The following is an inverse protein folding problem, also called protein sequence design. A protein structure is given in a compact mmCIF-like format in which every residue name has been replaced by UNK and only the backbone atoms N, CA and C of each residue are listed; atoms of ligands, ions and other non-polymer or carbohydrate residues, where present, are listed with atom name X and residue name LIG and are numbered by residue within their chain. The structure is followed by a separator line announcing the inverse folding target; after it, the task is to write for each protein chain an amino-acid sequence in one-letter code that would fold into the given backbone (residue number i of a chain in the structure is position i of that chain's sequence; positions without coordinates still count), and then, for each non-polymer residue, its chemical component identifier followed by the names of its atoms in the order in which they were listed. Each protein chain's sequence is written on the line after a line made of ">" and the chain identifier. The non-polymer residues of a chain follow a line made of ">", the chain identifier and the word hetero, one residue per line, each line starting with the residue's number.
data_IF_631611624222
#
_entry.id   IF_631611624222
#
_cell.length_a   1.000
_cell.length_b   1.000
_cell.length_c   1.000
_cell.angle_alpha   90.00
_cell.angle_beta   90.00
_cell.angle_gamma   90.00
#
_symmetry.space_group_name_H-M   'P 1'
#
loop_
_entity.id
_entity.type
_entity.pdbx_description
1 polymer ?
#
# COMPACT_ATOMS: atom_id res chain seq x y z
N UNK A 1 11.53 4.99 48.35
CA UNK A 1 12.29 5.25 46.61
C UNK A 1 11.05 5.22 46.33
N UNK A 2 10.38 6.24 44.99
CA UNK A 2 9.65 6.25 44.33
C UNK A 2 9.91 5.57 43.24
N UNK A 3 9.77 4.86 42.66
CA UNK A 3 10.25 4.63 41.15
C UNK A 3 8.78 5.03 40.51
N UNK A 4 9.44 5.77 39.97
CA UNK A 4 9.13 6.65 38.46
C UNK A 4 8.92 5.44 37.25
N UNK A 5 7.69 5.15 36.84
CA UNK A 5 7.77 4.52 35.39
C UNK A 5 7.55 5.42 34.33
N UNK A 6 8.42 5.66 33.70
CA UNK A 6 9.19 6.43 32.38
C UNK A 6 7.97 5.79 31.46
N UNK A 7 6.81 6.24 31.38
CA UNK A 7 5.59 5.64 29.97
C UNK A 7 6.41 6.69 28.79
N UNK A 8 7.34 5.55 27.96
CA UNK A 8 7.43 6.18 26.46
C UNK A 8 6.44 6.13 26.17
N UNK A 9 6.47 7.42 25.41
CA UNK A 9 4.56 7.67 24.68
C UNK A 9 5.40 7.47 23.05
N UNK A 10 4.96 6.13 22.48
CA UNK A 10 5.72 6.03 21.21
C UNK A 10 5.03 7.01 20.12
N UNK A 11 5.55 8.02 19.90
CA UNK A 11 4.67 9.06 19.06
C UNK A 11 4.87 8.11 17.38
N UNK A 12 3.17 7.48 17.68
CA UNK A 12 3.29 7.05 15.88
C UNK A 12 3.20 7.83 15.26
N UNK A 13 3.67 7.88 14.18
CA UNK A 13 4.26 9.05 13.25
C UNK A 13 3.04 8.58 12.18
N UNK A 14 1.62 9.38 12.25
CA UNK A 14 0.57 9.13 10.91
C UNK A 14 1.25 9.76 10.30
N UNK A 15 1.25 9.21 9.03
CA UNK A 15 1.47 9.66 7.83
C UNK A 15 0.03 10.66 7.30
N UNK A 16 0.56 11.76 7.66
CA UNK A 16 -0.64 12.92 7.67
C UNK A 16 -1.87 12.49 6.12
N UNK A 17 -2.71 11.71 6.22
CA UNK A 17 -3.81 12.16 5.03
C UNK A 17 -4.63 13.21 3.91
N UNK A 18 -3.11 14.09 4.23
CA UNK A 18 -3.32 14.91 3.61
C UNK A 18 -2.70 14.94 1.73
N UNK A 19 -3.69 15.09 1.01
CA UNK A 19 -2.81 14.78 -0.17
C UNK A 19 -2.03 15.67 -0.75
N UNK A 20 -0.93 15.70 -1.60
CA UNK A 20 0.09 16.56 -2.10
C UNK A 20 -0.74 17.10 -3.49
N UNK A 21 -0.50 18.22 -3.95
CA UNK A 21 -0.71 19.13 -5.11
C UNK A 21 0.28 19.40 -5.77
N UNK A 22 0.13 18.98 -7.03
CA UNK A 22 1.44 19.69 -8.09
C UNK A 22 1.33 19.69 -9.04
N UNK A 23 1.76 21.06 -9.68
CA UNK A 23 1.88 21.17 -11.07
C UNK A 23 3.02 20.60 -11.89
N UNK A 24 2.23 19.48 -13.06
CA UNK A 24 3.61 18.84 -13.89
C UNK A 24 4.58 19.74 -14.69
N UNK A 25 5.69 19.82 -14.25
CA UNK A 25 6.78 20.79 -14.95
C UNK A 25 7.05 20.13 -15.83
N UNK A 26 7.19 18.70 -16.08
CA UNK A 26 7.97 18.15 -17.30
C UNK A 26 7.15 17.07 -17.65
N UNK A 27 6.61 16.36 -18.92
CA UNK A 27 6.03 15.22 -19.25
C UNK A 27 6.78 14.66 -20.93
N UNK A 28 7.45 13.40 -20.30
CA UNK A 28 8.08 12.88 -21.35
C UNK A 28 8.01 11.25 -21.16
N UNK A 29 8.01 10.01 -22.01
CA UNK A 29 8.03 8.93 -22.01
C UNK A 29 6.95 8.43 -21.00
N UNK A 30 5.85 8.67 -20.79
CA UNK A 30 5.05 8.00 -19.63
C UNK A 30 5.98 8.49 -18.26
N UNK A 31 6.62 9.15 -18.26
CA UNK A 31 6.76 9.59 -17.17
C UNK A 31 6.89 11.38 -16.82
N UNK A 32 6.40 11.89 -15.70
CA UNK A 32 6.35 13.66 -15.45
C UNK A 32 7.20 13.67 -14.09
N UNK A 33 7.49 15.15 -14.10
CA UNK A 33 8.35 15.66 -13.03
C UNK A 33 7.17 16.81 -12.11
N UNK A 34 7.54 16.77 -11.00
CA UNK A 34 6.75 17.73 -10.05
C UNK A 34 7.81 18.12 -9.04
N UNK A 35 7.56 18.88 -8.48
CA UNK A 35 8.44 19.56 -7.48
C UNK A 35 7.30 19.62 -6.13
N UNK A 36 7.99 18.84 -5.15
CA UNK A 36 6.72 19.00 -3.65
C UNK A 36 7.37 18.44 -2.48
N UNK A 37 7.28 18.80 -1.58
CA UNK A 37 7.25 18.09 -0.21
C UNK A 37 6.76 17.09 0.16
N UNK A 38 7.46 16.42 1.16
CA UNK A 38 6.89 15.14 1.63
C UNK A 38 6.25 14.25 1.11
N UNK A 39 6.69 14.16 -0.30
CA UNK A 39 6.86 12.70 -0.84
C UNK A 39 7.56 11.61 -0.68
N UNK A 40 6.81 10.71 -0.83
CA UNK A 40 8.31 9.51 -0.61
C UNK A 40 7.76 8.39 -1.81
N UNK A 41 8.37 7.84 -2.33
CA UNK A 41 8.77 7.13 -3.24
C UNK A 41 7.69 5.83 -3.51
N UNK A 42 6.78 5.18 -4.26
CA UNK A 42 5.61 4.09 -4.43
C UNK A 42 4.60 5.19 -3.73
N UNK A 43 4.33 6.33 -3.62
CA UNK A 43 3.12 7.12 -3.60
C UNK A 43 2.42 7.11 -4.84
N UNK A 44 1.16 6.55 -4.41
CA UNK A 44 0.28 6.87 -5.65
C UNK A 44 -0.59 7.84 -5.59
N UNK A 45 -1.27 8.21 -6.74
CA UNK A 45 -2.44 9.12 -6.78
C UNK A 45 -2.82 9.46 -8.07
N UNK A 46 -3.35 10.38 -8.83
CA UNK A 46 -4.15 10.49 -10.14
C UNK A 46 -3.53 11.88 -10.53
N UNK A 47 -3.10 11.75 -11.92
CA UNK A 47 -3.03 13.53 -12.79
C UNK A 47 -4.60 13.90 -13.11
N UNK A 48 -4.73 15.11 -12.76
CA UNK A 48 -5.74 15.84 -13.46
C UNK A 48 -5.83 16.85 -14.05
N UNK A 49 -6.71 17.28 -14.93
CA UNK A 49 -6.44 18.38 -15.64
C UNK A 49 -7.70 18.85 -15.76
N UNK A 50 -7.86 20.46 -15.45
CA UNK A 50 -9.03 21.18 -14.93
C UNK A 50 -9.51 22.19 -16.39
N UNK A 51 -10.04 22.01 -16.97
CA UNK A 51 -10.74 22.75 -17.95
C UNK A 51 -11.15 24.20 -17.90
N UNK A 52 -11.83 24.17 -16.57
CA UNK A 52 -12.52 25.41 -16.24
C UNK A 52 -12.95 25.60 -15.07
N UNK A 53 -13.39 26.39 -14.05
CA UNK A 53 -13.58 26.39 -12.29
C UNK A 53 -14.50 25.10 -12.08
N UNK A 54 -14.95 24.79 -13.02
CA UNK A 54 -16.26 23.48 -12.59
C UNK A 54 -16.29 21.84 -13.20
N UNK A 55 -15.28 22.12 -14.13
CA UNK A 55 -14.95 21.22 -15.00
C UNK A 55 -13.32 20.75 -14.78
N UNK A 56 -13.39 19.18 -14.23
CA UNK A 56 -12.12 18.37 -14.22
C UNK A 56 -12.31 16.97 -14.41
N UNK A 57 -10.85 16.31 -14.94
CA UNK A 57 -11.29 15.15 -15.03
C UNK A 57 -9.72 14.40 -14.61
N UNK A 58 -9.89 13.54 -14.21
CA UNK A 58 -8.70 12.09 -14.00
C UNK A 58 -8.73 11.75 -15.40
N UNK A 59 -6.67 12.07 -15.49
CA UNK A 59 -6.52 11.38 -17.40
C UNK A 59 -5.55 10.78 -17.08
N UNK A 60 -4.96 10.16 -15.90
CA UNK A 60 -3.83 8.95 -15.74
C UNK A 60 -3.94 8.91 -14.21
N UNK A 61 -2.97 7.62 -13.90
CA UNK A 61 -2.58 7.00 -12.66
C UNK A 61 -1.19 7.19 -12.58
N UNK A 62 -0.78 8.04 -11.51
CA UNK A 62 0.69 8.77 -11.44
C UNK A 62 0.95 7.54 -10.34
N UNK A 63 2.52 6.82 -10.27
CA UNK A 63 3.17 6.70 -8.90
C UNK A 63 4.46 7.45 -8.75
N UNK A 64 4.88 8.07 -7.65
CA UNK A 64 6.28 8.14 -7.30
C UNK A 64 7.16 7.28 -7.66
N UNK A 65 8.33 7.04 -8.53
CA UNK A 65 9.17 6.41 -8.86
C UNK A 65 10.80 6.55 -8.71
N UNK A 66 10.77 7.87 -7.99
CA UNK A 66 12.13 8.64 -7.42
C UNK A 66 11.80 9.80 -6.96
N UNK A 67 12.29 9.89 -5.83
CA UNK A 67 11.83 11.19 -4.98
C UNK A 67 13.66 11.67 -4.94
N UNK A 68 13.95 12.74 -4.69
CA UNK A 68 14.84 13.58 -4.36
C UNK A 68 14.86 14.77 -3.12
N UNK A 69 14.97 14.25 -1.67
CA UNK A 69 14.19 15.23 -0.72
C UNK A 69 15.42 16.03 -0.88
N UNK A 70 16.78 16.76 -1.65
CA UNK A 70 17.52 17.96 -1.48
C UNK A 70 17.07 19.03 -2.34
N UNK A 71 15.82 18.47 -3.05
CA UNK A 71 15.80 19.73 -4.38
C UNK A 71 13.77 19.92 -4.31
N UNK A 72 13.42 18.26 -3.56
CA UNK A 72 11.81 18.35 -3.50
C UNK A 72 11.33 17.54 -5.08
N UNK A 73 12.59 17.44 -6.04
CA UNK A 73 11.39 16.48 -7.12
C UNK A 73 11.40 15.49 -6.53
N UNK A 74 10.39 15.12 -7.57
CA UNK A 74 10.12 13.93 -7.91
C UNK A 74 9.66 13.56 -9.13
N UNK A 75 10.37 12.26 -10.01
CA UNK A 75 9.61 11.62 -10.84
C UNK A 75 8.19 10.27 -10.94
N UNK A 76 7.35 10.82 -11.65
CA UNK A 76 6.05 10.01 -11.57
C UNK A 76 6.25 9.47 -12.57
N UNK A 77 6.21 7.95 -12.45
CA UNK A 77 5.48 6.90 -13.75
C UNK A 77 3.76 6.98 -13.76
N UNK A 78 3.72 7.39 -14.87
CA UNK A 78 1.87 7.68 -14.93
C UNK A 78 1.99 6.20 -16.04
N UNK A 79 0.40 6.02 -15.96
CA UNK A 79 -0.03 5.02 -16.42
C UNK A 79 -1.40 5.10 -17.25
N UNK A 80 -2.03 4.60 -17.43
CA UNK A 80 -3.27 4.74 -17.91
C UNK A 80 -4.72 4.76 -16.96
N UNK A 81 -5.77 5.50 -16.80
CA UNK A 81 -6.50 5.65 -15.41
C UNK A 81 -7.95 4.63 -16.53
N UNK A 82 -7.97 3.51 -15.41
CA UNK A 82 -9.27 2.81 -16.40
C UNK A 82 -10.23 2.45 -14.93
N UNK A 83 -10.26 3.01 -13.53
CA UNK A 83 -10.96 2.77 -12.64
C UNK A 83 -12.51 2.73 -13.15
N UNK A 84 -13.28 4.26 -13.73
CA UNK A 84 -14.30 4.23 -14.44
C UNK A 84 -14.49 4.03 -15.53
N UNK A 85 -13.71 3.18 -16.32
CA UNK A 85 -14.00 2.80 -17.93
C UNK A 85 -15.67 1.82 -18.10
N UNK A 86 -16.10 2.15 -18.70
CA UNK A 86 -17.15 1.27 -18.79
C UNK A 86 -17.08 1.16 -20.60
N UNK A 87 -17.01 -0.02 -21.33
CA UNK A 87 -16.96 -0.47 -22.85
C UNK A 87 -17.98 0.34 -23.65
N UNK A 88 -18.99 0.78 -22.82
CA UNK A 88 -20.39 1.08 -23.94
C UNK A 88 -20.12 2.67 -23.59
N UNK A 89 -19.13 3.56 -23.10
CA UNK A 89 -18.89 5.04 -23.07
C UNK A 89 -17.86 5.12 -23.99
N UNK A 90 -17.65 6.08 -24.51
CA UNK A 90 -16.66 6.74 -25.45
C UNK A 90 -15.65 7.09 -24.58
N UNK A 91 -14.57 6.61 -24.76
CA UNK A 91 -12.98 7.05 -23.63
C UNK A 91 -12.70 7.91 -24.34
N UNK A 92 -12.10 9.29 -23.71
CA UNK A 92 -11.39 10.17 -23.79
C UNK A 92 -10.03 9.47 -24.14
N UNK A 93 -9.17 9.99 -25.13
CA UNK A 93 -7.72 9.24 -25.19
C UNK A 93 -7.05 10.99 -25.35
N UNK A 94 -7.10 11.74 -23.09
CA UNK A 94 -6.45 12.94 -23.55
C UNK A 94 -4.78 12.33 -22.97
N UNK A 95 -3.89 12.60 -23.34
CA UNK A 95 -2.46 12.79 -23.63
C UNK A 95 -2.16 13.72 -22.24
N UNK A 96 -1.38 13.17 -21.19
CA UNK A 96 -0.89 14.37 -19.95
C UNK A 96 0.21 15.18 -20.65
N UNK A 97 -0.04 16.34 -20.30
CA UNK A 97 0.61 17.62 -20.79
C UNK A 97 1.17 18.16 -19.53
N UNK A 98 2.39 19.26 -19.97
CA UNK A 98 2.94 20.02 -18.71
C UNK A 98 1.87 21.44 -17.96
N UNK A 99 1.24 21.65 -16.84
CA UNK A 99 0.68 21.97 -16.34
C UNK A 99 -0.13 21.45 -16.49
N UNK A 100 -1.02 20.02 -16.37
CA UNK A 100 -1.67 19.05 -15.75
C UNK A 100 -1.04 19.17 -13.97
N UNK A 101 -2.03 18.67 -13.44
CA UNK A 101 -1.85 18.69 -12.04
C UNK A 101 -2.06 17.24 -11.37
N UNK A 102 -0.79 16.92 -10.69
CA UNK A 102 -0.71 15.58 -9.82
C UNK A 102 -1.12 15.30 -8.67
N UNK A 103 -2.27 14.76 -7.97
CA UNK A 103 -2.88 14.70 -6.79
C UNK A 103 -2.15 13.65 -6.35
N UNK A 104 -1.38 13.99 -5.62
CA UNK A 104 -0.56 12.48 -4.58
C UNK A 104 -1.42 11.67 -3.61
N UNK A 105 -1.41 10.77 -2.94
CA UNK A 105 -2.21 10.34 -1.37
C UNK A 105 -3.22 10.75 -1.36
N UNK A 106 -4.18 10.89 -2.30
CA UNK A 106 -5.61 11.40 -2.73
C UNK A 106 -6.66 10.24 -1.70
N UNK A 107 -6.09 9.40 -2.06
CA UNK A 107 -7.03 7.92 -1.43
C UNK A 107 -6.16 7.30 0.32
N UNK A 108 -5.63 7.83 0.68
CA UNK A 108 -4.72 7.92 2.34
C UNK A 108 -5.87 7.95 3.08
N UNK A 109 -7.06 8.56 2.86
CA UNK A 109 -7.37 8.46 3.76
C UNK A 109 -8.52 7.39 4.65
N UNK A 110 -8.45 6.13 3.56
CA UNK A 110 -8.66 4.75 3.44
C UNK A 110 -8.10 3.63 2.93
N UNK A 111 -8.09 2.82 4.24
CA UNK A 111 -7.22 1.77 4.04
C UNK A 111 -7.71 0.25 4.61
N UNK A 112 -6.75 -1.02 3.72
CA UNK A 112 -7.40 -2.21 4.71
C UNK A 112 -6.17 -2.67 5.64
N UNK A 113 -7.00 -2.83 6.60
CA UNK A 113 -5.67 -3.99 7.49
C UNK A 113 -5.58 -5.51 7.30
N UNK A 114 -4.51 -6.00 6.87
CA UNK A 114 -3.99 -7.68 7.09
C UNK A 114 -3.51 -8.05 8.07
N UNK A 115 -4.52 -8.48 9.09
CA UNK A 115 -3.85 -8.79 10.37
C UNK A 115 -4.58 -10.56 10.93
N UNK A 116 -3.69 -10.92 11.34
CA UNK A 116 -3.51 -12.44 11.66
C UNK A 116 -4.85 -13.00 12.79
N UNK A 117 -5.64 -11.83 13.49
CA UNK A 117 -6.86 -12.84 14.58
C UNK A 117 -7.42 -11.08 14.63
N UNK A 118 -8.96 -11.54 15.26
CA UNK A 118 -9.93 -9.99 15.47
C UNK A 118 -8.94 -9.27 16.96
N UNK A 119 -8.46 -9.61 17.18
CA UNK A 119 -7.91 -8.47 18.67
C UNK A 119 -6.70 -7.73 18.06
N UNK A 120 -5.77 -8.20 17.53
CA UNK A 120 -4.96 -7.47 16.92
C UNK A 120 -5.58 -6.63 15.41
N UNK A 121 -6.41 -6.95 14.68
CA UNK A 121 -7.38 -6.09 13.94
C UNK A 121 -7.92 -4.82 14.89
N UNK A 122 -8.66 -5.26 15.70
CA UNK A 122 -9.19 -4.23 16.94
C UNK A 122 -8.48 -3.11 17.57
N UNK A 123 -7.59 -3.61 18.07
CA UNK A 123 -6.23 -2.74 18.59
C UNK A 123 -5.69 -1.57 17.64
N UNK A 124 -5.25 -2.73 16.54
CA UNK A 124 -4.72 -1.54 15.30
C UNK A 124 -5.92 -0.38 14.76
N UNK A 125 -6.66 -1.19 14.46
CA UNK A 125 -7.87 0.25 14.03
C UNK A 125 -8.55 1.03 14.93
N UNK A 126 -8.58 0.42 16.16
CA UNK A 126 -8.36 1.70 17.29
C UNK A 126 -7.80 2.82 17.76
N UNK A 127 -6.41 1.89 17.58
CA UNK A 127 -5.24 2.73 17.99
C UNK A 127 -4.62 4.38 16.83
N UNK A 128 -5.31 3.83 16.04
CA UNK A 128 -4.94 5.07 14.48
C UNK A 128 -6.52 5.33 13.81
N UNK A 129 -6.22 7.29 14.24
CA UNK A 129 -7.27 8.13 13.91
C UNK A 129 -7.44 8.56 12.42
N UNK A 130 -8.42 8.87 11.90
CA UNK A 130 -8.16 9.86 10.95
C UNK A 130 -8.32 8.60 9.47
N UNK A 131 -8.00 7.26 9.97
CA UNK A 131 -8.32 6.03 8.66
C UNK A 131 -9.92 5.76 8.68
N UNK A 132 -10.66 5.80 7.63
CA UNK A 132 -11.97 4.91 7.09
C UNK A 132 -11.33 3.40 6.66
N UNK A 133 -11.65 2.50 8.24
CA UNK A 133 -11.18 1.13 7.93
C UNK A 133 -11.94 0.31 6.92
N UNK A 134 -11.48 -0.18 5.67
CA UNK A 134 -12.34 -1.11 5.11
C UNK A 134 -12.08 -2.22 5.88
N UNK A 135 -13.85 -3.17 5.77
CA UNK A 135 -13.16 -3.94 6.86
C UNK A 135 -13.04 -5.89 5.74
N UNK A 136 -11.83 -5.99 6.20
CA UNK A 136 -11.04 -8.02 5.44
C UNK A 136 -12.25 -8.60 4.74
N UNK A 137 -13.46 -8.23 5.58
CA UNK A 137 -14.54 -9.30 4.62
C UNK A 137 -14.69 -9.27 3.20
N UNK A 138 -14.72 -7.75 3.09
CA UNK A 138 -14.91 -7.60 1.49
C UNK A 138 -13.73 -7.82 0.82
N UNK A 139 -12.67 -7.48 1.14
CA UNK A 139 -11.59 -8.19 0.62
C UNK A 139 -11.86 -9.41 0.39
N UNK A 140 -11.82 -10.41 1.61
CA UNK A 140 -12.30 -11.97 1.56
C UNK A 140 -12.96 -12.04 0.35
N UNK A 141 -14.31 -11.45 0.69
CA UNK A 141 -15.47 -11.88 -0.34
C UNK A 141 -14.76 -11.71 -1.88
N UNK A 142 -13.97 -10.77 -2.13
CA UNK A 142 -13.30 -10.08 -3.36
C UNK A 142 -12.43 -11.32 -3.66
N UNK A 143 -11.54 -11.96 -3.09
CA UNK A 143 -10.86 -13.05 -3.29
C UNK A 143 -11.55 -14.42 -3.84
N UNK A 144 -12.78 -14.17 -2.77
CA UNK A 144 -13.65 -15.44 -2.95
C UNK A 144 -14.30 -15.60 -4.17
N UNK A 145 -14.91 -14.70 -4.94
CA UNK A 145 -15.02 -14.23 -6.31
C UNK A 145 -13.82 -14.69 -7.07
N UNK A 146 -12.56 -14.43 -7.52
CA UNK A 146 -11.43 -14.53 -7.87
C UNK A 146 -11.34 -15.97 -7.78
N UNK A 147 -11.25 -16.48 -6.61
CA UNK A 147 -10.94 -18.05 -6.50
C UNK A 147 -9.18 -18.01 -5.87
N UNK A 148 -9.04 -17.19 -5.08
CA UNK A 148 -8.11 -16.74 -4.94
C UNK A 148 -7.56 -16.95 -3.07
N UNK A 149 -8.05 -17.79 -2.45
CA UNK A 149 -7.58 -18.43 -1.06
C UNK A 149 -6.30 -17.57 -0.62
N UNK A 150 -5.26 -17.80 -1.67
CA UNK A 150 -3.97 -16.76 -1.23
C UNK A 150 -3.97 -15.99 -1.89
N UNK A 151 -4.14 -14.27 -1.16
CA UNK A 151 -4.07 -13.38 -1.64
C UNK A 151 -2.45 -12.48 -2.08
N UNK A 152 -2.38 -12.55 -4.24
CA UNK A 152 -1.93 -12.36 -4.85
C UNK A 152 -1.45 -10.58 -4.55
N UNK A 153 -0.24 -9.86 -4.64
CA UNK A 153 -0.10 -8.28 -5.32
C UNK A 153 -1.00 -7.90 -5.80
N UNK A 154 -0.99 -8.38 -7.02
CA UNK A 154 -2.39 -8.29 -8.08
C UNK A 154 -3.50 -8.11 -7.56
N UNK A 155 -3.94 -8.55 -6.47
CA UNK A 155 -5.13 -8.76 -5.62
C UNK A 155 -5.50 -7.92 -4.71
N UNK A 156 -4.54 -7.09 -4.31
CA UNK A 156 -4.38 -5.91 -3.12
C UNK A 156 -4.86 -4.78 -4.43
N UNK A 157 -3.83 -4.95 -5.13
CA UNK A 157 -3.90 -3.66 -6.42
C UNK A 157 -5.19 -3.15 -6.74
N UNK A 158 -5.59 -4.51 -7.34
CA UNK A 158 -6.53 -4.19 -8.10
C UNK A 158 -8.34 -4.02 -7.43
N UNK A 159 -8.02 -4.39 -6.40
CA UNK A 159 -8.98 -4.49 -4.88
C UNK A 159 -9.13 -2.98 -4.61
N UNK A 160 -7.62 -2.18 -4.38
CA UNK A 160 -7.75 -1.03 -3.94
C UNK A 160 -7.94 -0.06 -4.98
N UNK A 161 -7.49 0.13 -5.76
CA UNK A 161 -8.30 0.54 -7.19
C UNK A 161 -9.36 0.84 -7.40
N UNK A 162 -9.88 -0.15 -7.22
CA UNK A 162 -11.49 -0.56 -7.92
C UNK A 162 -12.58 0.18 -6.34
N UNK A 163 -11.48 0.79 -5.27
CA UNK A 163 -12.58 0.65 -4.08
C UNK A 163 -12.15 2.13 -3.18
N UNK A 164 -10.79 2.88 -3.95
CA UNK A 164 -10.17 3.72 -4.36
C UNK A 164 -9.97 3.96 -2.20
N UNK A 165 -8.67 2.45 -2.54
CA UNK A 165 -7.75 2.56 -1.09
C UNK A 165 -6.59 3.11 -1.55
N UNK A 166 -6.19 3.75 -0.57
CA UNK A 166 -4.69 4.39 -0.65
C UNK A 166 -4.06 3.60 -0.09
N UNK A 167 -4.04 3.07 1.38
CA UNK A 167 -3.40 2.17 2.34
C UNK A 167 -3.39 0.90 2.48
N UNK A 168 -2.47 -0.01 2.71
CA UNK A 168 -2.59 -1.35 3.18
C UNK A 168 -1.30 -1.55 4.25
N UNK A 169 -2.23 -1.86 5.45
CA UNK A 169 -1.47 -2.09 6.70
C UNK A 169 -1.54 -3.56 6.38
N UNK A 170 -0.10 -4.10 7.23
CA UNK A 170 0.38 -5.75 7.38
C UNK A 170 0.82 -5.76 8.63
N UNK A 171 0.03 -6.27 9.69
CA UNK A 171 0.84 -7.04 10.79
C UNK A 171 1.35 -8.29 10.36
N UNK A 172 2.72 -8.24 10.31
CA UNK A 172 3.34 -9.40 10.90
C UNK A 172 4.83 -9.37 11.79
N UNK A 173 5.28 -10.06 12.31
CA UNK A 173 6.35 -10.26 13.08
C UNK A 173 6.44 -8.88 13.69
N UNK A 174 5.94 -8.82 14.96
CA UNK A 174 5.67 -8.10 15.82
C UNK A 174 5.78 -6.23 14.89
N UNK A 175 5.87 -6.26 13.46
CA UNK A 175 5.75 -5.41 12.57
C UNK A 175 4.49 -4.94 12.10
N UNK A 176 3.90 -3.64 12.10
CA UNK A 176 3.02 -3.33 11.53
C UNK A 176 4.15 -2.03 10.39
N UNK A 177 3.62 -3.11 8.88
CA UNK A 177 3.51 -2.41 7.66
C UNK A 177 3.00 -1.77 6.93
N UNK A 178 3.43 -0.11 6.74
CA UNK A 178 2.19 0.50 5.88
C UNK A 178 3.00 0.82 4.74
N UNK A 179 2.26 0.08 3.59
CA UNK A 179 1.97 -0.18 2.30
C UNK A 179 1.37 1.18 1.31
N UNK A 180 1.52 1.71 0.38
CA UNK A 180 0.74 2.08 -0.95
C UNK A 180 0.05 1.26 -1.61
N UNK A 181 -1.36 0.93 -1.35
CA UNK A 181 -2.05 0.15 -1.70
C UNK A 181 -1.70 0.08 -2.90
N UNK A 182 -1.54 0.26 -4.29
CA UNK A 182 -1.54 0.79 -5.51
C UNK A 182 -0.85 -0.10 -6.15
N UNK A 183 0.41 0.67 -5.59
CA UNK A 183 2.33 0.28 -6.14
C UNK A 183 2.32 -0.96 -5.17
N UNK A 184 2.24 -1.11 -4.24
CA UNK A 184 2.31 -2.29 -2.83
C UNK A 184 4.05 -1.84 -2.19
N UNK A 185 4.75 -0.49 -2.66
CA UNK A 185 5.55 -0.19 -2.31
C UNK A 185 5.46 0.24 -0.46
N UNK A 186 6.63 -0.31 0.01
CA UNK A 186 6.33 -0.05 1.35
C UNK A 186 6.99 1.30 1.57
N UNK A 187 5.82 1.79 2.37
CA UNK A 187 6.03 3.67 2.86
C UNK A 187 6.41 3.56 4.36
N UNK A 188 6.64 2.84 5.47
CA UNK A 188 6.82 3.00 6.89
C UNK A 188 6.62 1.53 7.19
N UNK A 189 7.77 1.32 8.28
CA UNK A 189 7.05 0.56 9.43
C UNK A 189 7.30 1.24 10.99
N UNK A 190 6.09 0.43 11.43
CA UNK A 190 6.15 0.45 12.92
C UNK A 190 6.35 -0.38 13.48
N UNK A 191 7.08 -0.73 15.30
CA UNK A 191 6.86 -1.57 16.03
C UNK A 191 5.45 -1.89 16.88
N UNK A 192 4.81 -3.09 16.43
CA UNK A 192 3.52 -3.50 16.94
C UNK A 192 3.76 -4.59 18.14
N UNK A 193 2.56 -4.25 19.32
CA UNK A 193 2.34 -5.29 20.11
C UNK A 193 2.29 -6.66 19.64
N UNK A 194 3.56 -7.86 20.05
CA UNK A 194 3.39 -9.22 19.76
C UNK A 194 2.22 -10.05 20.75
N UNK A 195 1.59 -10.48 20.25
CA UNK A 195 0.75 -11.27 21.04
C UNK A 195 0.32 -12.62 20.30
N UNK A 196 0.74 -13.83 20.99
CA UNK A 196 1.27 -14.97 21.09
C UNK A 196 -0.32 -15.29 20.67
N UNK A 197 -0.72 -15.46 19.56
CA UNK A 197 -2.46 -15.88 19.18
C UNK A 197 -2.49 -16.86 17.83
N UNK A 198 -3.37 -17.44 17.79
CA UNK A 198 -3.72 -18.49 16.28
C UNK A 198 -3.90 -17.47 15.30
N UNK A 199 -3.18 -17.62 14.63
CA UNK A 199 -3.17 -17.15 13.35
C UNK A 199 -4.52 -17.51 12.27
N UNK A 200 -5.35 -16.18 11.60
CA UNK A 200 -6.26 -17.29 10.65
C UNK A 200 -5.59 -16.56 9.33
N UNK A 201 -5.34 -18.08 8.71
CA UNK A 201 -5.64 -18.04 7.57
C UNK A 201 -6.80 -18.06 6.39
N UNK A 202 -6.39 -16.83 5.39
CA UNK A 202 -5.06 -16.13 5.10
C UNK A 202 -4.82 -14.59 5.64
N UNK A 203 -5.93 -14.48 6.49
CA UNK A 203 -5.67 -13.00 7.19
C UNK A 203 -7.66 -13.06 8.04
N UNK A 204 -7.52 -12.33 9.09
CA UNK A 204 -8.64 -12.48 10.13
C UNK A 204 -9.85 -12.12 8.97
N UNK A 205 -10.63 -12.77 8.83
CA UNK A 205 -12.20 -12.15 8.86
C UNK A 205 -13.21 -13.25 8.93
N UNK A 206 -14.42 -12.65 9.40
CA UNK A 206 -15.71 -13.81 9.48
C UNK A 206 -16.05 -14.35 8.61
N UNK A 207 -15.76 -13.91 7.07
CA UNK A 207 -16.03 -14.87 5.90
C UNK A 207 -15.27 -16.50 6.58
N UNK A 208 -16.35 -17.57 6.63
CA UNK A 208 -15.51 -18.77 7.11
C UNK A 208 -14.38 -19.22 6.45
N UNK A 209 -14.74 -19.29 4.97
CA UNK A 209 -13.70 -20.08 3.94
C UNK A 209 -13.94 -18.99 2.59
N UNK A 210 -12.91 -18.66 1.95
CA UNK A 210 -12.38 -17.82 0.71
C UNK A 210 -12.53 -19.38 -0.23
N UNK A 211 -13.55 -19.00 -1.05
CA UNK A 211 -13.54 -19.95 -2.81
C UNK A 211 -12.07 -20.56 -3.05
N UNK A 212 -11.52 -21.57 -3.56
CA UNK A 212 -10.34 -21.54 -4.52
C UNK A 212 -11.27 -21.66 -6.02
N UNK A 213 -10.44 -21.07 -6.79
CA UNK A 213 -10.06 -21.87 -8.50
C UNK A 213 -10.11 -23.09 -8.71
N UNK A 214 -10.01 -23.62 -9.39
CA UNK A 214 -9.50 -25.02 -9.91
C UNK A 214 -8.37 -24.91 -10.06
N UNK A 215 -7.70 -23.83 -10.70
CA UNK A 215 -6.52 -23.70 -10.95
C UNK A 215 -6.09 -22.03 -10.99
N UNK A 216 -4.69 -22.32 -11.08
CA UNK A 216 -3.85 -20.56 -11.49
C UNK A 216 -3.07 -20.37 -9.91
N UNK A 217 -2.86 -19.03 -10.09
CA UNK A 217 -1.79 -18.63 -9.03
C UNK A 217 -2.73 -18.26 -7.83
N UNK A 218 -2.39 -18.34 -6.93
CA UNK A 218 -3.74 -17.85 -5.50
C UNK A 218 -4.45 -19.15 -5.50
N UNK A 219 -4.63 -20.21 -6.26
CA UNK A 219 -5.80 -21.05 -6.20
C UNK A 219 -5.47 -22.27 -4.87
N UNK A 220 -4.25 -21.91 -4.45
CA UNK A 220 -4.00 -23.13 -3.62
C UNK A 220 -4.05 -22.06 -1.88
N UNK A 221 -4.84 -22.88 -0.96
CA UNK A 221 -4.96 -22.20 0.45
C UNK A 221 -3.34 -21.92 0.97
N UNK A 222 -3.78 -21.01 1.59
CA UNK A 222 -1.96 -19.99 1.96
C UNK A 222 -1.70 -21.16 3.85
N UNK A 223 -0.92 -21.73 3.67
CA UNK A 223 -0.43 -22.76 4.68
C UNK A 223 0.09 -21.41 6.31
N UNK A 224 0.50 -21.12 5.97
CA UNK A 224 1.01 -20.18 7.24
C UNK A 224 0.73 -18.39 7.17
N UNK A 225 0.31 -17.78 7.77
CA UNK A 225 -0.15 -16.36 7.86
C UNK A 225 1.48 -15.75 7.49
N UNK A 226 2.43 -15.69 8.79
CA UNK A 226 3.75 -14.58 9.02
C UNK A 226 4.71 -15.07 7.65
N UNK A 227 4.89 -15.99 7.33
CA UNK A 227 6.02 -16.27 6.71
C UNK A 227 5.52 -15.63 5.36
N UNK A 228 4.30 -16.09 4.72
CA UNK A 228 4.04 -15.40 3.34
C UNK A 228 3.70 -13.97 3.46
N UNK A 229 3.37 -13.08 3.91
CA UNK A 229 3.69 -11.64 4.29
C UNK A 229 4.73 -11.20 4.12
N UNK A 230 5.44 -11.79 4.95
CA UNK A 230 7.21 -10.89 5.00
C UNK A 230 7.38 -11.34 3.33
N UNK A 231 7.73 -12.86 3.10
CA UNK A 231 7.72 -12.94 1.66
C UNK A 231 7.17 -11.78 0.45
N UNK A 232 6.31 -11.41 0.63
CA UNK A 232 5.49 -10.83 -0.40
C UNK A 232 5.82 -9.69 -0.57
N UNK A 233 5.86 -9.15 0.92
CA UNK A 233 6.47 -7.60 1.40
C UNK A 233 8.12 -7.32 0.46
N UNK A 234 8.96 -8.42 0.95
CA UNK A 234 10.01 -8.35 0.50
C UNK A 234 10.70 -8.64 -1.13
N UNK A 235 9.95 -9.20 -1.57
CA UNK A 235 9.74 -9.64 -3.08
C UNK A 235 9.39 -8.46 -4.28
N UNK A 236 8.29 -7.88 -3.24
CA UNK A 236 7.50 -6.14 -3.97
C UNK A 236 8.60 -5.14 -3.70
N UNK A 237 9.40 -5.10 -2.64
CA UNK A 237 10.63 -3.65 -1.84
C UNK A 237 11.78 -4.14 -2.08
N UNK A 238 12.33 -4.99 -2.99
CA UNK A 238 13.69 -5.66 -2.83
C UNK A 238 15.10 -4.65 -2.43
N UNK A 239 15.03 -3.50 -3.19
CA UNK A 239 15.16 -2.29 -3.73
C UNK A 239 15.58 -1.69 -2.07
N UNK A 240 14.47 -2.21 -1.45
CA UNK A 240 14.30 -1.21 0.01
C UNK A 240 15.67 -1.84 1.18
N UNK A 241 16.39 -0.38 1.77
CA UNK A 241 17.46 -0.69 2.10
C UNK A 241 16.89 -0.63 4.03
N UNK A 242 15.98 -0.03 4.01
CA UNK A 242 15.34 -0.15 5.49
C UNK A 242 14.62 -1.35 6.07
N UNK A 243 14.10 -1.65 5.02
CA UNK A 243 13.17 -3.32 5.03
C UNK A 243 14.69 -4.09 4.97
N UNK A 244 15.34 -4.31 4.42
CA UNK A 244 16.43 -5.02 4.44
C UNK A 244 17.01 -5.19 5.67
N UNK A 245 17.40 -3.86 6.54
CA UNK A 245 18.09 -4.11 7.80
C UNK A 245 17.28 -4.44 9.09
N UNK A 246 15.93 -3.86 8.63
CA UNK A 246 14.64 -4.60 9.43
C UNK A 246 14.79 -6.03 9.82
N UNK A 247 14.97 -6.78 8.49
CA UNK A 247 14.64 -8.00 8.14
C UNK A 247 16.27 -8.74 8.63
N UNK A 248 17.41 -8.18 8.54
CA UNK A 248 18.71 -8.94 9.08
C UNK A 248 18.62 -8.73 10.37
N UNK A 249 18.14 -7.69 11.14
CA UNK A 249 18.42 -7.42 12.56
C UNK A 249 17.13 -8.44 13.26
N UNK A 250 16.05 -8.63 12.65
CA UNK A 250 14.60 -9.28 13.23
C UNK A 250 14.60 -11.17 12.93
N UNK A 251 15.07 -11.29 11.91
CA UNK A 251 15.49 -13.15 11.19
C UNK A 251 16.81 -13.68 10.97
N UNK A 252 18.01 -12.90 11.62
CA UNK A 252 19.27 -13.13 11.41
C UNK A 252 19.46 -13.12 10.19
N UNK A 253 20.88 -13.39 9.90
CA UNK A 253 21.90 -12.86 8.98
C UNK A 253 21.56 -14.16 7.41
N UNK A 254 21.22 -15.25 8.36
CA UNK A 254 20.66 -16.31 7.03
C UNK A 254 19.68 -16.52 7.00
N UNK A 255 18.89 -15.67 7.15
CA UNK A 255 17.42 -15.97 6.76
C UNK A 255 16.90 -15.79 5.44
N UNK A 256 16.27 -16.95 4.79
CA UNK A 256 15.88 -17.27 3.58
C UNK A 256 15.32 -15.88 2.76
N UNK A 257 14.90 -15.04 3.76
CA UNK A 257 13.80 -13.67 3.05
C UNK A 257 14.81 -12.63 2.87
N UNK A 258 16.19 -12.77 3.55
CA UNK A 258 17.17 -11.88 2.73
C UNK A 258 17.87 -11.83 1.21
N UNK A 259 17.74 -13.20 0.68
CA UNK A 259 17.78 -13.57 -1.03
C UNK A 259 16.69 -13.03 -1.77
N UNK A 260 15.28 -12.05 -1.25
CA UNK A 260 14.45 -11.49 -1.72
C UNK A 260 14.81 -10.10 -2.24
N UNK A 261 16.43 -9.66 -1.36
CA UNK A 261 16.83 -7.96 -1.71
C UNK A 261 18.04 -8.12 -2.71
N UNK A 262 17.70 -7.26 -3.42
CA UNK A 262 18.84 -6.43 -4.75
C UNK A 262 19.48 -5.69 -4.30
N UNK A 263 19.73 -5.78 -3.17
CA UNK A 263 21.07 -4.97 -2.28
C UNK A 263 21.97 -5.45 -2.30
N UNK A 264 23.23 -4.44 -2.96
CA UNK A 264 24.88 -5.00 -3.18
C UNK A 264 24.87 -4.52 -1.67
N UNK A 265 26.11 -5.31 -1.18
CA UNK A 265 27.00 -4.49 0.08
C UNK A 265 27.85 -3.77 -0.59
#
# INVERSE_FOLDING_TARGET
>A
MMRIWLTTLLAWGVLNASSITAPLLDVQNSRATIIAENVREGMSGVIVRTFDATHSTIIANAHVEQFNPSNGRAILKLSKYDSLRQNSLPGGNWLVQPSDVAVLASDYGRALLIAPNDETYDTITKSISGIEWIHPDNYATYLSYKGHPTPLKEDFNRYCTANSIGLLYVHSADTLFTLDCKSFTLLQTAPSLKKEQKSSSPFYSRIPTIRAAWWGEGSSRLDSYEPYYLELIALNNSKNKELYELYKAKFSEKSALLRYFEIKE
#
